data_IF_709899553059
#
_entry.id   IF_709899553059
#
_cell.length_a   1.000
_cell.length_b   1.000
_cell.length_c   1.000
_cell.angle_alpha   90.00
_cell.angle_beta   90.00
_cell.angle_gamma   90.00
#
_symmetry.space_group_name_H-M   'P 1'
#
loop_
_entity.id
_entity.type
_entity.pdbx_description
1 polymer ?
#
# COMPACT_ATOMS: atom_id res chain seq x y z
N UNK A 1 -8.39 4.77 -29.03
CA UNK A 1 -8.30 5.90 -28.60
C UNK A 1 -8.92 6.35 -27.24
N UNK A 2 -9.99 6.61 -27.20
CA UNK A 2 -10.58 7.09 -26.23
C UNK A 2 -10.92 5.77 -25.10
N UNK A 3 -10.91 4.77 -24.95
CA UNK A 3 -10.50 3.90 -23.83
C UNK A 3 -9.13 3.97 -23.29
N UNK A 4 -7.91 4.35 -24.15
CA UNK A 4 -6.37 4.55 -23.57
C UNK A 4 -6.39 5.34 -22.78
N UNK A 5 -7.15 6.58 -23.21
CA UNK A 5 -6.87 8.31 -22.33
C UNK A 5 -7.52 7.58 -21.34
N UNK A 6 -8.62 6.79 -21.32
CA UNK A 6 -9.22 7.05 -19.80
C UNK A 6 -8.87 5.95 -19.15
N UNK A 7 -8.44 5.22 -19.92
CA UNK A 7 -7.66 4.57 -18.71
C UNK A 7 -5.96 5.01 -18.10
N UNK A 8 -5.58 5.39 -18.83
CA UNK A 8 -4.37 6.64 -18.39
C UNK A 8 -5.00 7.71 -17.15
N UNK A 9 -5.95 8.62 -17.62
CA UNK A 9 -6.39 9.47 -16.69
C UNK A 9 -7.15 8.69 -14.91
N UNK A 10 -7.69 7.63 -15.31
CA UNK A 10 -7.77 6.99 -13.70
C UNK A 10 -6.68 6.05 -12.84
N UNK A 11 -5.92 5.97 -13.21
CA UNK A 11 -4.31 5.81 -13.13
C UNK A 11 -3.58 6.49 -12.52
N UNK A 12 -3.39 7.74 -13.20
CA UNK A 12 -2.78 9.01 -13.27
C UNK A 12 -3.57 9.50 -11.81
N UNK A 13 -4.68 9.85 -11.75
CA UNK A 13 -5.21 10.57 -10.39
C UNK A 13 -5.10 9.90 -9.02
N UNK A 14 -5.25 8.39 -9.83
CA UNK A 14 -4.82 7.80 -8.22
C UNK A 14 -3.25 7.49 -7.86
N UNK A 15 -2.55 7.48 -8.71
CA UNK A 15 -1.18 7.52 -8.82
C UNK A 15 -0.38 8.85 -7.81
N UNK A 16 -1.02 10.41 -8.61
CA UNK A 16 -0.82 11.51 -7.86
C UNK A 16 -1.20 11.34 -6.28
N UNK A 17 -2.34 10.67 -6.17
CA UNK A 17 -2.79 10.94 -4.90
C UNK A 17 -1.67 9.99 -4.11
N UNK A 18 -1.82 8.98 -4.20
CA UNK A 18 -0.88 7.13 -3.54
C UNK A 18 0.54 8.05 -3.12
N UNK A 19 1.12 8.25 -4.13
CA UNK A 19 2.30 8.97 -4.58
C UNK A 19 2.59 10.05 -3.34
N UNK A 20 1.62 10.99 -3.31
CA UNK A 20 1.46 12.50 -2.45
C UNK A 20 1.56 11.62 -0.52
N UNK A 21 0.55 10.63 -1.09
CA UNK A 21 0.37 9.93 0.77
C UNK A 21 1.28 9.40 1.15
N UNK A 22 2.29 8.74 0.09
CA UNK A 22 3.47 7.96 0.32
C UNK A 22 4.15 8.94 0.67
N UNK A 23 4.92 9.98 0.13
CA UNK A 23 5.98 10.96 0.76
C UNK A 23 5.29 11.83 1.47
N UNK A 24 4.58 13.01 2.20
CA UNK A 24 4.02 12.70 3.33
C UNK A 24 4.06 12.29 4.52
N UNK A 25 3.30 10.84 4.28
CA UNK A 25 3.35 9.78 5.69
C UNK A 25 5.23 9.79 5.99
N UNK A 26 5.48 9.24 4.88
CA UNK A 26 6.99 9.25 4.94
C UNK A 26 8.05 10.66 5.61
N UNK A 27 7.70 11.60 5.29
CA UNK A 27 8.01 12.65 5.64
C UNK A 27 7.54 12.88 7.36
N UNK A 28 6.46 12.72 7.80
CA UNK A 28 5.72 12.82 9.31
C UNK A 28 6.27 11.61 9.83
N UNK A 29 6.27 10.37 9.30
CA UNK A 29 7.36 9.62 10.06
C UNK A 29 8.87 10.03 10.78
N UNK A 30 9.45 10.69 9.44
CA UNK A 30 10.70 11.34 10.22
C UNK A 30 11.27 11.98 11.15
N UNK A 31 10.41 13.26 10.89
CA UNK A 31 10.16 14.02 11.84
C UNK A 31 9.21 13.91 13.31
N UNK A 32 8.94 12.95 13.05
CA UNK A 32 8.09 12.34 14.97
C UNK A 32 8.99 11.21 15.19
N UNK A 33 9.15 10.17 14.16
CA UNK A 33 9.31 9.06 14.92
C UNK A 33 11.36 8.92 14.51
N UNK A 34 11.73 9.24 13.96
CA UNK A 34 13.24 9.18 13.49
C UNK A 34 13.72 8.47 12.34
N UNK A 35 14.77 8.72 11.91
CA UNK A 35 15.41 8.24 10.82
C UNK A 35 15.89 6.89 10.83
N UNK A 36 16.37 6.58 11.80
CA UNK A 36 16.46 4.76 12.76
C UNK A 36 16.24 3.56 12.36
N UNK A 37 14.85 3.92 11.56
CA UNK A 37 14.26 2.43 11.00
C UNK A 37 13.14 3.33 10.46
N UNK A 38 12.90 2.54 9.36
CA UNK A 38 12.01 2.79 8.26
C UNK A 38 10.23 2.49 8.29
N UNK A 39 9.83 3.65 9.24
CA UNK A 39 8.65 3.51 9.70
C UNK A 39 7.55 3.59 8.56
N UNK A 40 8.13 4.83 7.98
CA UNK A 40 7.41 5.12 6.35
C UNK A 40 6.73 4.55 6.01
N UNK A 41 7.55 3.89 4.86
CA UNK A 41 7.56 2.98 4.26
C UNK A 41 6.50 1.49 4.57
N UNK A 42 7.09 1.28 5.80
CA UNK A 42 6.45 0.43 6.58
C UNK A 42 4.87 0.92 6.63
N UNK A 43 4.55 1.82 7.20
CA UNK A 43 2.92 2.02 7.64
C UNK A 43 2.24 2.52 5.97
N UNK A 44 3.07 2.70 5.29
CA UNK A 44 1.90 2.95 3.59
C UNK A 44 2.23 1.65 3.17
N UNK A 45 2.75 0.59 2.83
CA UNK A 45 2.65 -0.59 2.39
C UNK A 45 1.62 -1.36 3.52
N UNK A 46 1.48 -1.38 4.86
CA UNK A 46 0.62 -2.26 5.73
C UNK A 46 -1.00 -1.42 5.11
N UNK A 47 -0.80 0.12 5.39
CA UNK A 47 -2.12 0.62 4.73
C UNK A 47 -2.85 0.21 3.73
N UNK A 48 -1.45 0.38 2.40
CA UNK A 48 -2.36 -0.09 1.32
C UNK A 48 -2.94 -1.37 1.07
N UNK A 49 -2.03 -2.23 1.84
CA UNK A 49 -2.24 -3.61 1.83
C UNK A 49 -3.76 -3.70 2.21
N UNK A 50 -4.05 -3.14 3.58
CA UNK A 50 -5.32 -3.60 4.25
C UNK A 50 -6.61 -3.02 3.12
N UNK A 51 -6.24 -1.58 2.33
CA UNK A 51 -7.12 -1.12 1.62
C UNK A 51 -7.22 -1.98 0.37
N UNK A 52 -6.35 -2.40 -0.02
CA UNK A 52 -6.35 -3.14 -2.06
C UNK A 52 -7.07 -4.34 -1.28
N UNK A 53 -7.03 -5.12 -0.18
CA UNK A 53 -7.89 -6.19 0.46
C UNK A 53 -8.97 -6.26 0.23
N UNK A 54 -9.43 -4.99 1.25
CA UNK A 54 -11.11 -4.43 1.45
C UNK A 54 -11.51 -4.14 0.00
N UNK A 55 -10.99 -3.29 -0.67
CA UNK A 55 -11.58 -2.75 -2.24
C UNK A 55 -11.97 -4.13 -3.08
N UNK A 56 -10.72 -5.18 -3.24
CA UNK A 56 -10.48 -6.33 -4.37
C UNK A 56 -11.73 -6.97 -3.67
N UNK A 57 -12.45 -7.53 -2.29
CA UNK A 57 -13.34 -8.34 -1.80
C UNK A 57 -14.97 -7.55 -1.90
N UNK A 58 -14.65 -6.30 -2.12
CA UNK A 58 -15.78 -4.86 -2.28
C UNK A 58 -15.66 -5.57 -3.92
N UNK A 59 -14.97 -5.37 -4.53
CA UNK A 59 -14.62 -5.36 -6.08
C UNK A 59 -14.98 -6.43 -7.16
N UNK A 60 -14.79 -7.48 -6.08
CA UNK A 60 -15.27 -9.33 -7.00
C UNK A 60 -16.20 -9.96 -6.63
N UNK A 61 -16.90 -9.02 -5.08
CA UNK A 61 -18.39 -9.72 -4.65
C UNK A 61 -19.89 -9.30 -5.14
N UNK A 62 -20.60 -9.05 -4.56
CA UNK A 62 -21.72 -8.03 -4.80
C UNK A 62 -21.98 -7.31 -5.69
N UNK A 63 -20.80 -6.41 -5.09
CA UNK A 63 -20.91 -4.78 -5.93
C UNK A 63 -20.29 -5.01 -7.37
N UNK A 64 -19.50 -5.78 -7.63
CA UNK A 64 -19.19 -5.55 -9.10
C UNK A 64 -18.59 -3.95 -9.34
N UNK A 65 -17.15 -3.81 -8.58
CA UNK A 65 -16.51 -2.32 -9.08
C UNK A 65 -16.50 -2.17 -10.44
N UNK A 66 -16.56 -0.79 -10.73
CA UNK A 66 -16.39 -0.69 -12.46
C UNK A 66 -14.85 -1.00 -12.65
N UNK A 67 -14.65 -0.98 -13.70
CA UNK A 67 -13.35 -0.96 -14.62
C UNK A 67 -12.64 -0.10 -14.01
N UNK A 68 -12.53 1.77 -14.18
CA UNK A 68 -12.33 2.76 -14.29
C UNK A 68 -11.75 2.92 -12.22
N UNK A 69 -13.13 2.49 -11.31
CA UNK A 69 -12.85 2.33 -9.96
C UNK A 69 -11.75 1.85 -9.95
N UNK A 70 -11.63 0.58 -10.28
CA UNK A 70 -10.22 -0.46 -10.26
C UNK A 70 -8.99 -0.19 -10.54
N UNK A 71 -9.10 0.80 -11.38
CA UNK A 71 -7.66 1.49 -12.34
C UNK A 71 -7.63 2.39 -11.12
N UNK A 72 -8.26 3.25 -10.51
CA UNK A 72 -8.20 4.50 -10.21
C UNK A 72 -7.72 3.52 -8.79
N UNK A 73 -8.34 2.91 -7.72
CA UNK A 73 -7.86 2.35 -6.37
C UNK A 73 -6.96 1.35 -6.29
N UNK A 74 -7.09 0.19 -7.03
CA UNK A 74 -6.31 -0.57 -7.20
C UNK A 74 -4.61 -0.62 -7.88
N UNK A 75 -5.07 0.05 -9.16
CA UNK A 75 -3.38 0.02 -9.81
C UNK A 75 -2.87 1.44 -9.58
N UNK A 76 -3.59 2.54 -9.53
CA UNK A 76 -3.25 3.93 -9.66
C UNK A 76 -2.89 4.20 -7.71
N UNK A 77 -3.91 4.26 -7.06
CA UNK A 77 -3.75 4.69 -5.98
C UNK A 77 -3.10 3.42 -4.93
N UNK A 78 -3.36 2.10 -4.58
CA UNK A 78 -2.38 1.28 -3.59
C UNK A 78 -0.92 1.39 -4.47
N UNK A 79 -1.03 1.40 -5.79
CA UNK A 79 0.13 0.49 -6.41
C UNK A 79 1.16 1.94 -6.08
N UNK A 80 0.58 2.72 -6.30
CA UNK A 80 1.77 4.14 -6.32
C UNK A 80 1.87 4.52 -4.71
N UNK A 81 0.94 4.18 -3.61
CA UNK A 81 0.91 3.93 -2.10
C UNK A 81 2.23 3.48 -1.71
N UNK A 82 1.99 2.27 -2.13
CA UNK A 82 2.77 1.18 -1.41
C UNK A 82 4.45 0.94 -2.10
N UNK A 83 4.96 0.55 -1.70
CA UNK A 83 6.52 0.77 -2.34
C UNK A 83 7.39 -0.47 -1.98
N UNK A 84 7.91 -2.01 -3.12
CA UNK A 84 8.79 -2.76 -2.93
C UNK A 84 10.34 -2.25 -2.69
N UNK A 85 10.27 -1.03 -4.04
CA UNK A 85 11.48 -0.36 -3.99
C UNK A 85 12.49 0.30 -2.73
N UNK A 86 11.55 0.61 -2.06
CA UNK A 86 11.48 1.55 -0.98
C UNK A 86 12.34 0.75 -0.36
N UNK A 87 11.21 -0.55 0.17
CA UNK A 87 11.34 -1.34 1.17
C UNK A 87 12.55 -1.75 1.02
N UNK A 88 13.49 -2.92 -0.01
CA UNK A 88 14.35 -3.14 -0.33
C UNK A 88 15.48 -2.56 -0.05
N UNK A 89 15.64 -0.89 -0.86
CA UNK A 89 16.39 -0.13 -0.23
C UNK A 89 17.40 0.04 1.04
N UNK A 90 15.93 0.29 1.90
CA UNK A 90 15.88 1.17 3.43
C UNK A 90 16.34 -0.40 4.07
N UNK A 91 15.70 -1.49 3.58
CA UNK A 91 16.33 -2.83 4.52
C UNK A 91 18.13 -3.23 4.02
N UNK A 92 18.59 -3.07 2.85
CA UNK A 92 20.28 -3.26 2.48
C UNK A 92 20.64 -2.42 3.05
N UNK A 93 20.21 -0.89 3.09
CA UNK A 93 21.04 0.31 3.66
C UNK A 93 21.38 -0.53 5.17
N UNK A 94 20.03 -0.62 5.88
CA UNK A 94 20.30 -1.07 7.31
C UNK A 94 21.58 -1.88 7.36
N UNK A 95 21.36 -3.03 6.46
CA UNK A 95 22.48 -4.03 6.55
C UNK A 95 23.83 -4.24 6.25
N UNK A 96 23.97 -3.12 5.22
CA UNK A 96 25.56 -3.08 4.76
C UNK A 96 25.83 -1.43 5.98
N UNK A 97 24.72 -0.90 6.99
CA UNK A 97 25.41 0.03 8.05
C UNK A 97 25.57 -0.75 9.21
N UNK A 98 25.62 -2.20 9.13
CA UNK A 98 25.92 -2.59 10.52
C UNK A 98 24.28 -3.09 11.30
N UNK A 99 23.31 -2.30 10.83
CA UNK A 99 22.20 -2.07 11.71
C UNK A 99 21.55 -3.28 11.28
N UNK A 100 21.98 -4.62 11.62
CA UNK A 100 21.65 -6.10 11.29
C UNK A 100 19.99 -6.37 11.74
N UNK A 101 19.64 -6.39 13.30
CA UNK A 101 18.62 -6.49 14.27
C UNK A 101 17.51 -5.23 13.09
N UNK A 102 17.78 -4.29 12.85
CA UNK A 102 17.16 -3.07 12.40
C UNK A 102 16.18 -3.53 11.36
N UNK A 103 17.06 -4.36 9.80
CA UNK A 103 17.25 -4.97 8.82
C UNK A 103 16.15 -6.10 9.52
N UNK A 104 16.63 -6.88 9.46
CA UNK A 104 15.72 -8.08 9.71
C UNK A 104 14.73 -7.93 10.47
N UNK A 105 14.08 -6.94 11.48
CA UNK A 105 13.39 -6.65 12.07
C UNK A 105 12.13 -6.03 10.07
N UNK A 106 13.08 -4.49 10.13
CA UNK A 106 12.37 -4.11 9.08
C UNK A 106 11.82 -5.49 7.74
N UNK A 107 12.30 -6.67 7.61
CA UNK A 107 12.22 -7.91 6.97
C UNK A 107 11.27 -8.06 7.13
N UNK A 108 10.89 -8.87 8.37
CA UNK A 108 10.17 -9.70 8.99
C UNK A 108 8.91 -9.06 9.55
N UNK A 109 8.76 -7.82 10.14
CA UNK A 109 7.66 -7.31 10.52
C UNK A 109 6.79 -6.66 9.12
N UNK A 110 7.04 -6.02 8.09
CA UNK A 110 6.94 -5.63 7.06
C UNK A 110 5.92 -6.69 6.15
N UNK A 111 6.99 -7.67 6.04
CA UNK A 111 6.64 -9.31 5.35
C UNK A 111 5.14 -9.52 5.96
N UNK A 112 5.15 -9.86 7.78
CA UNK A 112 4.04 -10.27 8.70
C UNK A 112 2.85 -9.24 8.17
N UNK A 113 2.98 -7.87 8.80
CA UNK A 113 1.68 -7.41 8.73
C UNK A 113 1.14 -6.49 7.22
N UNK A 114 1.93 -6.81 6.19
CA UNK A 114 1.65 -6.85 5.59
C UNK A 114 0.59 -7.44 4.70
N UNK A 115 0.45 -9.21 4.69
CA UNK A 115 0.50 -10.35 4.39
C UNK A 115 -1.51 -10.04 5.70
N UNK A 116 -0.88 -9.95 6.99
CA UNK A 116 -1.98 -9.87 7.43
C UNK A 116 -3.09 -8.89 7.59
N UNK A 117 -2.33 -7.61 7.07
CA UNK A 117 -3.34 -6.55 7.23
C UNK A 117 -4.49 -6.41 5.57
N UNK A 118 -3.81 -6.77 4.17
CA UNK A 118 -4.30 -7.34 3.10
C UNK A 118 -5.58 -8.77 3.69
N UNK A 119 -5.34 -9.68 4.41
CA UNK A 119 -6.48 -10.62 4.80
C UNK A 119 -6.69 -9.97 5.83
N UNK A 120 -6.98 -9.23 6.74
CA UNK A 120 -7.95 -7.90 7.38
C UNK A 120 -9.18 -7.70 6.54
N UNK A 121 -8.47 -6.74 5.78
CA UNK A 121 -9.01 -5.83 4.77
C UNK A 121 -10.04 -6.92 3.96
N UNK A 122 -9.36 -7.66 3.35
CA UNK A 122 -10.34 -8.68 3.00
C UNK A 122 -11.45 -9.58 3.44
N UNK A 123 -11.14 -9.40 4.93
CA UNK A 123 -11.96 -10.58 5.98
C UNK A 123 -13.35 -9.68 6.28
N UNK A 124 -12.97 -8.30 7.20
CA UNK A 124 -13.54 -7.20 6.63
C UNK A 124 -14.55 -6.75 5.71
N UNK A 125 -14.06 -6.69 5.15
CA UNK A 125 -15.04 -6.17 3.47
C UNK A 125 -16.19 -7.09 3.46
N UNK A 126 -15.20 -8.56 3.34
CA UNK A 126 -16.59 -10.02 2.87
C UNK A 126 -17.40 -9.97 3.91
N UNK A 127 -17.13 -9.95 5.38
CA UNK A 127 -18.26 -10.23 6.31
C UNK A 127 -19.09 -8.72 6.39
N UNK A 128 -18.78 -7.84 5.86
CA UNK A 128 -19.98 -6.65 5.68
C UNK A 128 -20.80 -7.44 4.36
N UNK A 129 -20.14 -7.62 3.33
CA UNK A 129 -20.78 -7.81 2.08
C UNK A 129 -21.96 -9.40 2.65
N UNK A 130 -21.50 -9.94 3.73
CA UNK A 130 -22.74 -11.19 3.78
C UNK A 130 -23.86 -11.08 4.91
N UNK A 131 -23.50 -9.46 5.41
CA UNK A 131 -24.43 -9.26 5.98
C UNK A 131 -25.87 -8.39 5.91
N UNK A 132 -25.85 -8.43 4.34
CA UNK A 132 -26.54 -7.46 3.11
C UNK A 132 -26.71 -8.46 2.32
#
# INVERSE_FOLDING_TARGET
VQSELRIIFFISIGAILGATLRYYTTLWTITHLGMNFPYGTMLVNVVGCFILGAFLAVADGRFHASSPMRLFIATGFCGSLTTFSTFSYETINLFTNGSYLQASLNLGISLVLGFLSLALGTSIAQGIISAF
#
